data_IF_984515705652
#
_entry.id   IF_984515705652
#
_cell.length_a   1.000
_cell.length_b   1.000
_cell.length_c   1.000
_cell.angle_alpha   90.00
_cell.angle_beta   90.00
_cell.angle_gamma   90.00
#
_symmetry.space_group_name_H-M   'P 1'
#
loop_
_entity.id
_entity.type
_entity.pdbx_description
1 polymer ?
2 non-polymer ?
3 water ?
#
# COMPACT_ATOMS: atom_id res chain seq x y z
N UNK A 6 -29.12 10.41 -12.35
CA UNK A 6 -27.70 10.71 -12.49
C UNK A 6 -27.17 10.26 -13.84
N UNK A 7 -28.04 9.66 -14.62
CA UNK A 7 -27.70 9.14 -15.91
C UNK A 7 -27.55 7.65 -15.79
N UNK A 8 -27.83 7.19 -14.59
CA UNK A 8 -27.74 5.78 -14.29
C UNK A 8 -28.91 5.01 -14.81
N UNK A 9 -28.63 3.79 -15.21
CA UNK A 9 -29.63 2.86 -15.66
C UNK A 9 -30.04 2.02 -14.45
N UNK A 10 -31.16 1.33 -14.56
CA UNK A 10 -31.57 0.47 -13.46
C UNK A 10 -30.62 -0.71 -13.39
N UNK A 11 -30.21 -1.12 -14.59
CA UNK A 11 -29.27 -2.19 -14.80
C UNK A 11 -28.02 -1.64 -15.46
N UNK A 12 -26.86 -2.07 -14.95
CA UNK A 12 -25.61 -1.59 -15.50
C UNK A 12 -24.58 -2.68 -15.72
N UNK A 13 -23.63 -2.35 -16.58
CA UNK A 13 -22.54 -3.23 -16.87
C UNK A 13 -21.28 -2.55 -16.43
N UNK A 14 -20.30 -3.36 -16.05
CA UNK A 14 -19.07 -2.77 -15.58
C UNK A 14 -17.85 -3.57 -16.02
N UNK A 15 -16.70 -2.90 -15.98
CA UNK A 15 -15.48 -3.56 -16.39
C UNK A 15 -14.45 -3.51 -15.27
N UNK A 16 -13.65 -4.57 -15.20
CA UNK A 16 -12.63 -4.68 -14.18
C UNK A 16 -11.24 -4.97 -14.72
N UNK A 17 -10.29 -4.26 -14.14
CA UNK A 17 -8.89 -4.38 -14.41
C UNK A 17 -8.10 -4.09 -13.16
N UNK A 18 -7.63 -5.17 -12.54
CA UNK A 18 -6.86 -5.06 -11.32
C UNK A 18 -5.39 -5.38 -11.53
N UNK A 19 -4.58 -4.46 -11.05
CA UNK A 19 -3.16 -4.60 -11.10
C UNK A 19 -2.66 -4.80 -9.67
N UNK A 20 -1.95 -5.89 -9.40
CA UNK A 20 -1.49 -6.08 -8.03
C UNK A 20 -0.20 -6.88 -7.82
N UNK A 21 0.20 -6.86 -6.55
CA UNK A 21 1.35 -7.56 -6.02
C UNK A 21 1.12 -7.86 -4.56
N UNK A 22 0.95 -9.14 -4.27
CA UNK A 22 0.71 -9.56 -2.91
C UNK A 22 1.87 -10.40 -2.40
N UNK A 23 2.61 -9.85 -1.45
CA UNK A 23 3.74 -10.57 -0.90
C UNK A 23 4.76 -10.85 -1.99
N UNK A 24 4.91 -9.90 -2.91
CA UNK A 24 5.89 -10.04 -3.97
C UNK A 24 5.35 -10.66 -5.24
N UNK A 25 4.15 -11.23 -5.14
CA UNK A 25 3.52 -11.85 -6.27
C UNK A 25 2.71 -10.85 -7.08
N UNK A 26 3.18 -10.57 -8.28
CA UNK A 26 2.47 -9.68 -9.16
C UNK A 26 1.43 -10.48 -9.93
N UNK A 27 0.29 -9.87 -10.18
CA UNK A 27 -0.77 -10.55 -10.90
C UNK A 27 -1.64 -9.56 -11.65
N UNK A 28 -2.48 -10.11 -12.52
CA UNK A 28 -3.37 -9.33 -13.33
C UNK A 28 -4.73 -9.98 -13.49
N UNK A 29 -5.74 -9.27 -13.00
CA UNK A 29 -7.12 -9.71 -13.07
C UNK A 29 -7.97 -8.74 -13.88
N UNK A 30 -8.83 -9.33 -14.69
CA UNK A 30 -9.75 -8.57 -15.51
C UNK A 30 -11.13 -9.10 -15.22
N UNK A 31 -12.13 -8.26 -15.39
CA UNK A 31 -13.47 -8.71 -15.12
C UNK A 31 -14.53 -8.00 -15.93
N UNK A 32 -15.76 -8.45 -15.69
CA UNK A 32 -16.97 -7.94 -16.30
C UNK A 32 -18.13 -8.20 -15.35
N UNK A 33 -19.11 -7.31 -15.34
CA UNK A 33 -20.27 -7.48 -14.46
C UNK A 33 -21.52 -6.70 -14.86
N UNK A 34 -22.62 -7.11 -14.22
CA UNK A 34 -23.94 -6.51 -14.34
C UNK A 34 -24.36 -6.07 -12.96
N UNK A 35 -25.02 -4.94 -12.87
CA UNK A 35 -25.43 -4.47 -11.56
C UNK A 35 -26.69 -3.66 -11.58
N UNK A 36 -27.23 -3.46 -10.40
CA UNK A 36 -28.44 -2.71 -10.18
C UNK A 36 -28.22 -1.62 -9.16
N UNK A 37 -27.74 -0.50 -9.69
CA UNK A 37 -27.40 0.67 -8.90
C UNK A 37 -28.45 0.95 -7.85
N UNK A 38 -29.68 0.94 -8.31
CA UNK A 38 -30.80 1.23 -7.45
C UNK A 38 -31.17 0.08 -6.53
N UNK A 39 -30.76 -1.12 -6.90
CA UNK A 39 -31.02 -2.29 -6.09
C UNK A 39 -29.91 -2.51 -5.07
N UNK A 40 -28.74 -1.95 -5.38
CA UNK A 40 -27.55 -2.09 -4.54
C UNK A 40 -26.96 -3.50 -4.69
N UNK A 41 -27.18 -4.07 -5.87
CA UNK A 41 -26.71 -5.39 -6.17
C UNK A 41 -25.81 -5.43 -7.38
N UNK A 42 -24.85 -6.36 -7.35
CA UNK A 42 -23.88 -6.57 -8.42
C UNK A 42 -23.31 -7.99 -8.45
N UNK A 43 -23.12 -8.50 -9.65
CA UNK A 43 -22.56 -9.82 -9.89
C UNK A 43 -21.45 -9.67 -10.91
N UNK A 44 -20.22 -9.98 -10.50
CA UNK A 44 -19.09 -9.84 -11.39
C UNK A 44 -18.31 -11.12 -11.63
N UNK A 45 -17.69 -11.17 -12.82
CA UNK A 45 -16.90 -12.29 -13.26
C UNK A 45 -15.45 -11.88 -13.41
N UNK A 46 -14.57 -12.56 -12.65
CA UNK A 46 -13.14 -12.25 -12.64
C UNK A 46 -12.22 -13.31 -13.22
N UNK A 47 -11.11 -12.85 -13.79
CA UNK A 47 -10.15 -13.76 -14.40
C UNK A 47 -8.70 -13.33 -14.21
N UNK A 48 -7.88 -14.29 -13.75
CA UNK A 48 -6.45 -14.07 -13.57
C UNK A 48 -5.76 -14.23 -14.91
N UNK A 49 -5.48 -13.10 -15.55
CA UNK A 49 -4.84 -13.10 -16.84
C UNK A 49 -3.32 -13.03 -16.71
N UNK A 50 -2.87 -12.83 -15.49
CA UNK A 50 -1.46 -12.73 -15.18
C UNK A 50 -1.21 -13.09 -13.73
N UNK A 51 -0.13 -13.83 -13.49
CA UNK A 51 0.29 -14.23 -12.14
C UNK A 51 -0.48 -15.41 -11.54
N UNK A 52 -1.38 -15.99 -12.32
CA UNK A 52 -2.16 -17.11 -11.83
C UNK A 52 -1.41 -18.43 -12.04
N UNK A 53 -1.80 -19.44 -11.28
CA UNK A 53 -2.84 -19.32 -10.28
C UNK A 53 -2.30 -18.53 -9.09
N UNK A 54 -3.19 -17.80 -8.44
CA UNK A 54 -2.78 -17.00 -7.30
C UNK A 54 -2.35 -17.81 -6.10
N UNK A 55 -1.18 -17.43 -5.58
CA UNK A 55 -0.55 -18.06 -4.43
C UNK A 55 -1.26 -17.78 -3.10
N UNK A 56 -2.16 -16.80 -3.11
CA UNK A 56 -2.88 -16.41 -1.92
C UNK A 56 -4.37 -16.58 -2.09
N UNK A 57 -5.08 -16.33 -0.99
CA UNK A 57 -6.52 -16.40 -0.98
C UNK A 57 -7.11 -15.25 -1.79
N UNK A 58 -7.93 -15.61 -2.77
CA UNK A 58 -8.59 -14.68 -3.69
C UNK A 58 -9.62 -13.79 -2.99
N UNK A 59 -9.89 -14.08 -1.72
CA UNK A 59 -10.86 -13.34 -0.95
C UNK A 59 -10.39 -11.98 -0.50
N UNK A 60 -9.09 -11.81 -0.44
CA UNK A 60 -8.52 -10.54 -0.03
C UNK A 60 -8.70 -9.43 -1.08
N UNK A 61 -8.89 -9.84 -2.35
CA UNK A 61 -9.05 -8.93 -3.49
C UNK A 61 -10.47 -8.44 -3.68
N UNK A 62 -11.42 -9.27 -3.25
CA UNK A 62 -12.86 -9.05 -3.36
C UNK A 62 -13.34 -7.60 -3.32
N UNK A 63 -13.22 -6.96 -2.16
CA UNK A 63 -13.68 -5.60 -1.95
C UNK A 63 -12.88 -4.56 -2.73
N UNK A 64 -11.77 -4.98 -3.32
CA UNK A 64 -10.97 -4.06 -4.08
C UNK A 64 -11.47 -3.97 -5.53
N UNK A 65 -12.60 -4.63 -5.80
CA UNK A 65 -13.18 -4.69 -7.16
C UNK A 65 -14.26 -3.66 -7.52
N UNK A 67 -17.71 -1.05 -5.54
CA UNK A 67 -18.39 0.11 -6.10
C UNK A 67 -19.61 0.55 -5.29
N UNK A 68 -19.39 1.58 -4.46
CA UNK A 68 -20.43 2.11 -3.61
C UNK A 68 -21.65 2.62 -4.36
N UNK A 69 -21.53 2.75 -5.68
CA UNK A 69 -22.64 3.16 -6.51
C UNK A 69 -23.73 2.11 -6.37
N UNK A 70 -23.26 0.86 -6.27
CA UNK A 70 -24.10 -0.28 -6.09
C UNK A 70 -24.40 -0.43 -4.61
N UNK A 71 -25.20 0.52 -4.15
CA UNK A 71 -25.66 0.62 -2.78
C UNK A 71 -27.05 1.23 -2.77
N UNK A 72 -28.03 0.46 -2.28
CA UNK A 72 -29.37 0.99 -2.22
C UNK A 72 -29.53 1.95 -1.07
N UNK A 73 -29.73 3.21 -1.44
CA UNK A 73 -29.87 4.32 -0.53
C UNK A 73 -31.31 4.70 -0.30
N UNK A 74 -31.57 5.22 0.90
CA UNK A 74 -32.89 5.69 1.24
C UNK A 74 -33.05 7.07 0.64
N UNK A 75 -34.29 7.53 0.50
CA UNK A 75 -34.50 8.84 -0.06
C UNK A 75 -34.03 9.94 0.87
N UNK A 76 -34.17 9.68 2.15
CA UNK A 76 -33.78 10.62 3.17
C UNK A 76 -32.26 10.74 3.28
N UNK A 77 -31.55 9.84 2.60
CA UNK A 77 -30.08 9.86 2.66
C UNK A 77 -29.39 10.23 1.34
N UNK A 78 -28.43 11.18 1.41
CA UNK A 78 -27.65 11.61 0.24
C UNK A 78 -26.74 10.51 -0.27
N UNK A 79 -26.84 10.27 -1.58
CA UNK A 79 -26.05 9.25 -2.23
C UNK A 79 -24.84 9.87 -2.90
N UNK A 80 -23.82 10.09 -2.10
CA UNK A 80 -22.55 10.67 -2.55
C UNK A 80 -22.07 10.03 -3.86
N UNK A 81 -22.14 8.70 -3.88
CA UNK A 81 -21.70 7.90 -5.01
C UNK A 81 -22.48 8.13 -6.30
N UNK A 82 -23.80 8.01 -6.24
CA UNK A 82 -24.60 8.23 -7.44
C UNK A 82 -24.51 9.69 -7.86
N UNK A 83 -24.55 10.57 -6.89
CA UNK A 83 -24.41 11.97 -7.20
C UNK A 83 -23.12 12.17 -7.97
N UNK A 84 -22.18 11.23 -7.79
CA UNK A 84 -20.88 11.25 -8.45
C UNK A 84 -20.94 11.19 -9.99
N UNK A 85 -22.12 10.81 -10.48
CA UNK A 85 -22.35 10.76 -11.89
C UNK A 85 -22.25 12.14 -12.45
N UNK A 86 -21.62 12.32 -13.61
CA UNK A 86 -21.17 11.30 -14.52
C UNK A 86 -19.67 11.09 -14.53
N UNK A 87 -18.90 11.98 -13.89
CA UNK A 87 -17.44 11.88 -13.89
C UNK A 87 -16.91 10.65 -13.17
N UNK A 88 -17.64 10.24 -12.13
CA UNK A 88 -17.27 9.11 -11.31
C UNK A 88 -16.54 9.59 -10.07
N UNK A 89 -15.78 8.68 -9.47
CA UNK A 89 -15.06 9.01 -8.26
C UNK A 89 -13.90 8.06 -8.04
N UNK A 90 -13.13 8.32 -7.00
CA UNK A 90 -12.02 7.48 -6.64
C UNK A 90 -12.08 7.11 -5.16
N UNK A 91 -11.46 5.98 -4.84
CA UNK A 91 -11.37 5.50 -3.48
C UNK A 91 -10.05 4.78 -3.22
N UNK A 92 -9.61 4.93 -1.98
CA UNK A 92 -8.41 4.33 -1.45
C UNK A 92 -8.79 3.66 -0.15
N UNK A 93 -8.23 2.49 0.10
CA UNK A 93 -8.55 1.73 1.30
C UNK A 93 -7.37 0.98 1.89
N UNK A 94 -7.28 1.06 3.21
CA UNK A 94 -6.26 0.35 3.94
C UNK A 94 -6.86 -0.95 4.47
N UNK A 95 -6.10 -2.04 4.39
CA UNK A 95 -6.53 -3.34 4.87
C UNK A 95 -5.64 -3.83 5.99
N UNK A 96 -6.16 -3.84 7.21
CA UNK A 96 -5.34 -4.29 8.32
C UNK A 96 -5.77 -5.64 8.86
N UNK A 97 -5.06 -6.67 8.41
CA UNK A 97 -5.37 -8.02 8.84
C UNK A 97 -4.85 -8.31 10.21
N UNK A 98 -5.53 -9.23 10.87
CA UNK A 98 -5.15 -9.56 12.22
C UNK A 98 -3.76 -10.19 12.36
N UNK A 99 -3.28 -10.85 11.31
CA UNK A 99 -1.98 -11.50 11.39
C UNK A 99 -0.79 -10.63 11.03
N UNK A 100 -1.01 -9.33 10.89
CA UNK A 100 0.09 -8.44 10.56
C UNK A 100 0.17 -8.04 9.10
N UNK A 101 -0.55 -8.78 8.23
CA UNK A 101 -0.56 -8.45 6.82
C UNK A 101 -1.15 -7.05 6.57
N UNK A 102 -0.55 -6.31 5.63
CA UNK A 102 -0.99 -4.96 5.30
C UNK A 102 -1.32 -4.78 3.84
N UNK A 103 -2.47 -4.14 3.57
CA UNK A 103 -2.90 -3.88 2.22
C UNK A 103 -3.45 -2.48 1.98
N UNK A 104 -3.17 -2.02 0.79
CA UNK A 104 -3.67 -0.76 0.31
C UNK A 104 -4.29 -1.01 -1.05
N UNK A 105 -5.47 -0.45 -1.26
CA UNK A 105 -6.13 -0.58 -2.53
C UNK A 105 -6.61 0.75 -3.05
N UNK A 106 -6.32 0.97 -4.31
CA UNK A 106 -6.74 2.18 -4.95
C UNK A 106 -7.58 1.92 -6.17
N UNK A 107 -8.82 2.44 -6.13
CA UNK A 107 -9.75 2.27 -7.22
C UNK A 107 -10.15 3.58 -7.90
N UNK A 108 -10.25 3.51 -9.23
CA UNK A 108 -10.63 4.63 -10.07
C UNK A 108 -11.88 4.30 -10.88
N UNK A 109 -13.01 4.90 -10.46
CA UNK A 109 -14.28 4.66 -11.12
C UNK A 109 -14.58 5.68 -12.21
N UNK A 110 -14.70 5.18 -13.43
CA UNK A 110 -15.00 6.03 -14.57
C UNK A 110 -16.20 5.50 -15.33
N UNK A 111 -16.90 6.40 -16.01
CA UNK A 111 -18.10 6.01 -16.69
C UNK A 111 -18.15 6.11 -18.20
N UNK A 112 -18.50 4.97 -18.81
CA UNK A 112 -18.73 4.86 -20.24
C UNK A 112 -20.20 5.19 -20.44
N UNK A 113 -20.49 6.48 -20.28
CA UNK A 113 -21.82 7.06 -20.35
C UNK A 113 -22.76 6.39 -21.34
N UNK A 114 -22.52 6.59 -22.63
CA UNK A 114 -23.39 5.99 -23.64
C UNK A 114 -23.34 4.46 -23.63
N UNK A 115 -22.21 3.90 -23.25
CA UNK A 115 -22.09 2.47 -23.18
C UNK A 115 -22.86 1.99 -21.95
N UNK A 116 -23.03 2.90 -20.99
CA UNK A 116 -23.69 2.59 -19.72
C UNK A 116 -22.93 1.51 -18.97
N UNK A 117 -21.61 1.64 -19.08
CA UNK A 117 -20.64 0.74 -18.50
C UNK A 117 -19.74 1.48 -17.52
N UNK A 118 -19.55 0.91 -16.34
CA UNK A 118 -18.71 1.53 -15.35
C UNK A 118 -17.38 0.81 -15.29
N UNK A 119 -16.31 1.56 -15.56
CA UNK A 119 -15.00 1.00 -15.52
C UNK A 119 -14.38 1.14 -14.14
N UNK A 120 -13.61 0.13 -13.78
CA UNK A 120 -12.91 0.11 -12.51
C UNK A 120 -11.44 -0.21 -12.71
N UNK A 121 -10.58 0.72 -12.35
CA UNK A 121 -9.17 0.47 -12.49
C UNK A 121 -8.54 0.47 -11.11
N UNK A 122 -8.06 -0.71 -10.69
CA UNK A 122 -7.48 -0.85 -9.37
C UNK A 122 -6.05 -1.34 -9.31
N UNK A 123 -5.44 -0.89 -8.21
CA UNK A 123 -4.09 -1.23 -7.85
C UNK A 123 -4.08 -1.74 -6.43
N UNK A 124 -3.71 -3.01 -6.29
CA UNK A 124 -3.73 -3.65 -5.00
C UNK A 124 -2.34 -4.05 -4.54
N UNK A 125 -1.98 -3.60 -3.34
CA UNK A 125 -0.69 -3.92 -2.71
C UNK A 125 -0.85 -4.47 -1.30
N UNK A 126 -0.48 -5.75 -1.13
CA UNK A 126 -0.57 -6.42 0.16
C UNK A 126 0.73 -7.15 0.53
N UNK A 127 1.06 -7.12 1.83
CA UNK A 127 2.27 -7.76 2.33
C UNK A 127 2.12 -8.20 3.77
N UNK A 128 3.16 -8.90 4.24
CA UNK A 128 3.22 -9.42 5.61
C UNK A 128 2.15 -10.46 5.89
N UNK A 129 1.76 -11.14 4.82
CA UNK A 129 0.79 -12.22 4.86
C UNK A 129 1.51 -13.49 5.24
N UNK A 130 1.41 -13.88 6.51
CA UNK A 130 2.04 -15.09 7.00
C UNK A 130 1.89 -16.30 6.07
N UNK A 131 3.02 -16.94 5.81
CA UNK A 131 3.13 -18.10 4.95
C UNK A 131 2.29 -19.26 5.43
N UNK A 132 1.93 -19.20 6.70
CA UNK A 132 1.12 -20.22 7.31
C UNK A 132 -0.30 -19.72 7.46
N UNK A 133 -0.49 -18.44 7.20
CA UNK A 133 -1.80 -17.84 7.32
C UNK A 133 -2.81 -18.52 6.41
N UNK A 134 -4.10 -18.18 6.62
CA UNK A 134 -5.20 -18.71 5.83
C UNK A 134 -5.12 -18.19 4.40
N UNK A 135 -4.55 -17.00 4.26
CA UNK A 135 -4.38 -16.36 2.97
C UNK A 135 -3.32 -17.08 2.14
N UNK A 136 -2.15 -17.23 2.75
CA UNK A 136 -1.08 -17.93 2.07
C UNK A 136 -1.42 -19.39 1.91
N UNK A 137 -2.10 -19.91 2.92
CA UNK A 137 -2.52 -21.29 2.90
C UNK A 137 -3.87 -21.44 2.23
N UNK A 138 -4.39 -20.32 1.72
CA UNK A 138 -5.67 -20.32 1.05
C UNK A 138 -6.72 -21.12 1.82
N UNK A 139 -6.85 -20.79 3.10
CA UNK A 139 -7.76 -21.47 3.99
C UNK A 139 -9.07 -20.73 4.16
N UNK A 140 -9.27 -19.67 3.39
CA UNK A 140 -10.48 -18.85 3.47
C UNK A 140 -11.64 -19.42 2.68
N UNK A 141 -12.81 -18.86 2.91
CA UNK A 141 -13.99 -19.32 2.20
C UNK A 141 -14.85 -18.17 1.71
N UNK A 142 -15.15 -17.26 2.63
CA UNK A 142 -15.98 -16.11 2.33
C UNK A 142 -15.94 -15.09 3.43
N UNK A 143 -16.27 -13.85 3.08
CA UNK A 143 -16.31 -12.79 4.06
C UNK A 143 -17.62 -12.89 4.81
N UNK A 144 -17.65 -12.41 6.03
CA UNK A 144 -18.89 -12.44 6.78
C UNK A 144 -19.65 -11.15 6.53
N UNK A 145 -20.96 -11.16 6.77
CA UNK A 145 -21.77 -9.96 6.57
C UNK A 145 -21.29 -8.84 7.48
N UNK A 146 -21.41 -7.61 7.01
CA UNK A 146 -20.94 -6.49 7.77
C UNK A 146 -21.82 -5.25 7.72
N UNK A 147 -21.42 -4.32 8.58
CA UNK A 147 -22.03 -3.03 8.72
C UNK A 147 -20.94 -1.94 8.74
N UNK A 148 -20.87 -1.15 7.67
CA UNK A 148 -19.85 -0.12 7.59
C UNK A 148 -20.35 1.26 7.97
N UNK A 149 -19.51 1.97 8.70
CA UNK A 149 -19.86 3.32 9.07
C UNK A 149 -19.31 4.28 8.03
N UNK A 150 -20.22 5.06 7.47
CA UNK A 150 -19.91 6.05 6.46
C UNK A 150 -20.13 7.43 7.02
N UNK A 151 -19.07 8.25 6.99
CA UNK A 151 -19.15 9.59 7.52
C UNK A 151 -18.46 10.65 6.66
N UNK A 152 -19.08 11.81 6.68
CA UNK A 152 -18.62 12.94 5.93
C UNK A 152 -17.44 13.62 6.61
N UNK A 153 -16.62 14.22 5.76
CA UNK A 153 -15.46 14.96 6.18
C UNK A 153 -15.73 16.43 6.01
N UNK A 154 -15.87 17.09 7.16
CA UNK A 154 -16.16 18.50 7.23
C UNK A 154 -15.16 19.31 6.43
N UNK A 155 -15.70 20.04 5.45
CA UNK A 155 -14.89 20.90 4.60
C UNK A 155 -13.97 20.10 3.71
N UNK A 156 -14.44 18.98 3.19
CA UNK A 156 -13.54 18.23 2.35
C UNK A 156 -14.18 17.66 1.11
N UNK A 157 -15.47 17.36 1.21
CA UNK A 157 -16.21 16.81 0.09
C UNK A 157 -15.93 15.33 -0.10
N UNK A 158 -15.38 14.71 0.93
CA UNK A 158 -15.07 13.30 0.86
C UNK A 158 -15.74 12.52 1.98
N UNK A 159 -15.77 11.20 1.81
CA UNK A 159 -16.36 10.29 2.76
C UNK A 159 -15.29 9.45 3.43
N UNK A 160 -15.66 8.89 4.56
CA UNK A 160 -14.79 8.01 5.29
C UNK A 160 -15.57 6.76 5.63
N UNK A 161 -15.06 5.63 5.19
CA UNK A 161 -15.69 4.36 5.45
C UNK A 161 -14.90 3.60 6.49
N UNK A 162 -15.61 3.10 7.50
CA UNK A 162 -15.00 2.34 8.57
C UNK A 162 -15.73 1.02 8.74
N UNK A 163 -15.03 -0.09 8.52
CA UNK A 163 -15.63 -1.41 8.67
C UNK A 163 -14.68 -2.48 9.14
N UNK A 164 -15.14 -3.25 10.11
CA UNK A 164 -14.36 -4.37 10.63
C UNK A 164 -14.83 -5.64 9.96
N UNK A 165 -13.95 -6.14 9.13
CA UNK A 165 -14.21 -7.31 8.36
C UNK A 165 -13.76 -8.59 9.03
N UNK A 166 -14.51 -9.64 8.70
CA UNK A 166 -14.24 -10.96 9.16
C UNK A 166 -14.25 -11.95 8.00
N UNK A 167 -13.11 -12.58 7.80
CA UNK A 167 -12.96 -13.53 6.74
C UNK A 167 -13.08 -14.94 7.30
N UNK A 168 -14.13 -15.62 6.86
CA UNK A 168 -14.43 -16.98 7.28
C UNK A 168 -13.50 -18.00 6.65
N UNK A 169 -12.96 -18.85 7.53
CA UNK A 169 -12.02 -19.89 7.14
C UNK A 169 -12.67 -21.26 7.05
N UNK A 170 -11.98 -22.19 6.38
CA UNK A 170 -12.46 -23.55 6.21
C UNK A 170 -12.60 -24.29 7.54
N UNK A 171 -11.64 -24.05 8.45
CA UNK A 171 -11.68 -24.65 9.77
C UNK A 171 -12.92 -24.21 10.53
N UNK A 172 -13.56 -23.17 10.03
CA UNK A 172 -14.75 -22.63 10.64
C UNK A 172 -14.50 -21.30 11.34
N UNK A 173 -13.21 -20.99 11.54
CA UNK A 173 -12.82 -19.77 12.21
C UNK A 173 -12.98 -18.52 11.36
N UNK A 174 -12.87 -17.39 12.06
CA UNK A 174 -12.92 -16.06 11.50
C UNK A 174 -11.51 -15.52 11.35
N UNK A 175 -11.33 -14.58 10.44
CA UNK A 175 -10.05 -13.93 10.23
C UNK A 175 -10.33 -12.43 10.11
N UNK A 176 -9.89 -11.67 11.13
CA UNK A 176 -10.16 -10.24 11.21
C UNK A 176 -9.31 -9.32 10.33
N UNK A 177 -10.01 -8.30 9.79
CA UNK A 177 -9.43 -7.27 8.92
C UNK A 177 -10.11 -5.90 9.06
N UNK A 178 -9.31 -4.87 9.29
CA UNK A 178 -9.85 -3.54 9.42
C UNK A 178 -9.80 -2.77 8.11
N UNK A 179 -10.99 -2.39 7.63
CA UNK A 179 -11.14 -1.61 6.41
C UNK A 179 -11.31 -0.13 6.74
N UNK A 180 -10.40 0.67 6.21
CA UNK A 180 -10.46 2.11 6.38
C UNK A 180 -10.39 2.76 5.02
N UNK A 181 -11.50 3.36 4.64
CA UNK A 181 -11.63 3.94 3.32
C UNK A 181 -11.80 5.45 3.30
N UNK A 182 -11.47 5.96 2.13
CA UNK A 182 -11.62 7.35 1.77
C UNK A 182 -12.24 7.40 0.37
N UNK A 183 -13.42 8.02 0.30
CA UNK A 183 -14.14 8.14 -0.95
C UNK A 183 -14.11 9.58 -1.46
N UNK A 184 -13.49 9.77 -2.62
CA UNK A 184 -13.35 11.08 -3.22
C UNK A 184 -14.04 11.21 -4.58
N UNK A 185 -15.07 12.06 -4.59
CA UNK A 185 -15.84 12.34 -5.80
C UNK A 185 -14.99 13.12 -6.79
N UNK A 186 -15.17 12.82 -8.07
CA UNK A 186 -14.39 13.52 -9.06
C UNK A 186 -14.73 15.00 -9.19
N UNK A 187 -15.91 15.40 -8.71
CA UNK A 187 -16.32 16.80 -8.77
C UNK A 187 -16.93 17.29 -7.47
N UNK A 188 -16.76 18.59 -7.17
CA UNK A 188 -17.28 19.14 -5.94
C UNK A 188 -18.74 18.83 -5.77
N UNK A 189 -19.02 18.23 -4.63
CA UNK A 189 -20.34 17.81 -4.26
C UNK A 189 -21.18 18.94 -3.70
N UNK A 190 -22.36 19.13 -4.27
CA UNK A 190 -23.27 20.15 -3.80
C UNK A 190 -23.82 19.76 -2.44
N UNK A 191 -24.32 18.54 -2.36
CA UNK A 191 -24.86 18.01 -1.12
C UNK A 191 -23.98 16.91 -0.56
N UNK A 192 -23.86 16.91 0.77
CA UNK A 192 -23.10 15.90 1.49
C UNK A 192 -24.04 15.10 2.35
N UNK A 193 -23.76 13.82 2.52
CA UNK A 193 -24.60 13.02 3.37
C UNK A 193 -24.21 13.18 4.84
N UNK A 194 -25.04 12.62 5.71
CA UNK A 194 -24.78 12.63 7.13
C UNK A 194 -24.30 11.23 7.50
N UNK A 195 -23.46 11.12 8.52
CA UNK A 195 -22.99 9.81 8.85
C UNK A 195 -24.10 8.77 8.84
N UNK A 196 -23.81 7.64 8.22
CA UNK A 196 -24.77 6.55 8.14
C UNK A 196 -24.10 5.21 8.16
N UNK A 197 -24.81 4.21 7.72
CA UNK A 197 -24.30 2.86 7.70
C UNK A 197 -24.55 2.18 6.37
N UNK A 198 -23.67 1.26 6.03
CA UNK A 198 -23.84 0.44 4.85
C UNK A 198 -23.58 -1.01 5.21
N UNK A 199 -24.66 -1.78 5.13
CA UNK A 199 -24.62 -3.20 5.39
C UNK A 199 -24.25 -3.90 4.09
N UNK A 200 -23.36 -4.88 4.13
CA UNK A 200 -23.01 -5.56 2.89
C UNK A 200 -23.00 -7.08 3.03
N UNK A 201 -23.09 -7.72 1.87
CA UNK A 201 -23.03 -9.16 1.72
C UNK A 201 -22.27 -9.46 0.45
N UNK A 202 -21.05 -9.99 0.62
CA UNK A 202 -20.17 -10.30 -0.50
C UNK A 202 -19.77 -11.77 -0.55
N UNK A 203 -20.07 -12.42 -1.66
CA UNK A 203 -19.74 -13.81 -1.77
C UNK A 203 -18.93 -14.15 -3.00
N UNK A 204 -18.11 -15.18 -2.83
CA UNK A 204 -17.28 -15.68 -3.90
C UNK A 204 -17.60 -17.12 -4.20
N UNK A 205 -17.71 -17.38 -5.48
CA UNK A 205 -18.01 -18.70 -6.01
C UNK A 205 -17.04 -18.99 -7.12
N UNK A 206 -16.02 -19.80 -6.82
CA UNK A 206 -15.01 -20.15 -7.78
C UNK A 206 -15.58 -20.59 -9.13
N UNK A 207 -14.73 -20.54 -10.13
CA UNK A 207 -15.07 -20.93 -11.47
C UNK A 207 -13.83 -21.24 -12.28
N UNK A 208 -12.73 -21.44 -11.55
CA UNK A 208 -11.51 -21.78 -12.23
C UNK A 208 -11.77 -23.04 -13.07
N UNK A 209 -11.25 -23.10 -14.32
CA UNK A 209 -11.33 -24.38 -14.99
C UNK A 209 -10.06 -25.03 -14.55
N UNK A 210 -9.17 -25.24 -15.48
CA UNK A 210 -7.89 -25.84 -15.16
C UNK A 210 -6.96 -25.27 -16.15
N UNK A 211 -7.61 -24.44 -16.92
CA UNK A 211 -7.05 -23.66 -17.97
C UNK A 211 -7.10 -22.20 -17.56
N UNK A 212 -7.90 -21.87 -16.55
CA UNK A 212 -7.98 -20.50 -16.10
C UNK A 212 -8.59 -20.33 -14.72
N UNK A 213 -7.94 -19.45 -13.92
CA UNK A 213 -8.40 -19.14 -12.59
C UNK A 213 -9.44 -18.04 -12.60
N UNK A 214 -10.66 -18.44 -12.31
CA UNK A 214 -11.75 -17.50 -12.31
C UNK A 214 -12.76 -17.84 -11.26
N UNK A 215 -13.48 -16.81 -10.88
CA UNK A 215 -14.50 -16.90 -9.85
C UNK A 215 -15.48 -15.77 -10.07
N UNK A 216 -16.64 -15.92 -9.47
CA UNK A 216 -17.63 -14.90 -9.60
C UNK A 216 -17.98 -14.25 -8.27
N UNK A 217 -18.02 -12.91 -8.28
CA UNK A 217 -18.34 -12.18 -7.08
C UNK A 217 -19.78 -11.70 -7.07
N UNK A 218 -20.24 -11.37 -5.89
CA UNK A 218 -21.61 -10.96 -5.74
C UNK A 218 -21.77 -10.13 -4.49
N UNK A 219 -22.39 -8.97 -4.64
CA UNK A 219 -22.57 -8.12 -3.50
C UNK A 219 -23.93 -7.46 -3.43
N UNK A 220 -24.39 -7.32 -2.19
CA UNK A 220 -25.65 -6.68 -1.88
C UNK A 220 -25.40 -5.65 -0.79
N UNK A 221 -25.88 -4.44 -1.00
CA UNK A 221 -25.67 -3.42 0.01
C UNK A 221 -26.78 -2.41 0.09
N UNK A 222 -27.16 -2.08 1.34
CA UNK A 222 -28.21 -1.13 1.64
C UNK A 222 -27.75 -0.08 2.63
N UNK A 223 -28.02 1.17 2.30
CA UNK A 223 -27.69 2.27 3.18
C UNK A 223 -28.73 2.36 4.30
N UNK A 224 -28.28 2.71 5.48
CA UNK A 224 -29.19 2.82 6.58
C UNK A 224 -28.74 3.91 7.52
N UNK A 225 -29.68 4.35 8.35
CA UNK A 225 -29.42 5.33 9.37
C UNK A 225 -29.41 4.64 10.72
N UNK A 226 -28.90 5.31 11.73
CA UNK A 226 -28.89 4.69 13.04
C UNK A 226 -30.31 4.39 13.47
N UNK A 227 -30.56 3.12 13.78
CA UNK A 227 -31.87 2.70 14.25
C UNK A 227 -32.11 3.20 15.67
N UNK A 228 -32.11 4.52 15.81
CA UNK A 228 -32.30 5.19 17.10
C UNK A 228 -32.80 6.60 16.87
N UNK B 6 32.22 -7.99 -1.56
CA UNK B 6 31.18 -8.89 -2.08
C UNK B 6 30.93 -8.68 -3.57
N UNK B 7 31.91 -8.09 -4.22
CA UNK B 7 31.82 -7.75 -5.62
C UNK B 7 31.44 -6.28 -5.65
N UNK B 8 31.27 -5.80 -4.42
CA UNK B 8 30.92 -4.43 -4.10
C UNK B 8 32.19 -3.61 -3.96
N UNK B 9 32.08 -2.29 -3.97
CA UNK B 9 33.26 -1.44 -3.80
C UNK B 9 33.11 -0.56 -2.57
N UNK B 10 34.24 -0.26 -1.90
CA UNK B 10 34.26 0.59 -0.71
C UNK B 10 33.41 1.84 -0.88
N UNK B 11 33.63 2.46 -2.04
CA UNK B 11 32.87 3.62 -2.44
C UNK B 11 32.09 3.25 -3.69
N UNK B 12 30.87 3.76 -3.79
CA UNK B 12 30.06 3.43 -4.93
C UNK B 12 29.05 4.50 -5.28
N UNK B 13 28.24 4.16 -6.25
CA UNK B 13 27.20 5.04 -6.71
C UNK B 13 25.89 4.31 -6.76
N UNK B 14 24.83 5.07 -6.83
CA UNK B 14 23.51 4.50 -6.85
C UNK B 14 22.51 5.43 -7.53
N UNK B 15 21.56 4.83 -8.21
CA UNK B 15 20.55 5.58 -8.91
C UNK B 15 19.16 5.25 -8.42
N UNK B 16 18.35 6.30 -8.32
CA UNK B 16 17.00 6.20 -7.83
C UNK B 16 15.91 6.68 -8.79
N UNK B 17 14.85 5.89 -8.79
CA UNK B 17 13.64 6.16 -9.54
C UNK B 17 12.43 5.79 -8.69
N UNK B 18 11.67 6.79 -8.25
CA UNK B 18 10.51 6.51 -7.41
C UNK B 18 9.19 6.99 -7.96
N UNK B 19 8.21 6.11 -7.90
CA UNK B 19 6.85 6.40 -8.32
C UNK B 19 5.91 6.20 -7.16
N UNK B 20 5.03 7.17 -6.96
CA UNK B 20 4.08 7.04 -5.88
C UNK B 20 2.87 7.92 -6.05
N UNK B 21 1.88 7.57 -5.24
CA UNK B 21 0.61 8.24 -5.12
C UNK B 21 0.28 8.29 -3.65
N UNK B 22 0.56 9.44 -3.05
CA UNK B 22 0.27 9.62 -1.67
C UNK B 22 -1.01 10.42 -1.56
N UNK B 23 -1.96 9.89 -0.82
CA UNK B 23 -3.23 10.56 -0.69
C UNK B 23 -3.81 10.96 -2.03
N UNK B 24 -3.55 10.13 -3.03
CA UNK B 24 -4.05 10.35 -4.37
C UNK B 24 -3.17 11.24 -5.22
N UNK B 25 -2.11 11.76 -4.63
CA UNK B 25 -1.23 12.63 -5.39
C UNK B 25 -0.09 11.85 -6.02
N UNK B 26 -0.15 11.71 -7.34
CA UNK B 26 0.89 10.97 -8.05
C UNK B 26 2.17 11.80 -8.17
N UNK B 27 3.32 11.11 -8.17
CA UNK B 27 4.59 11.81 -8.27
C UNK B 27 5.72 10.90 -8.71
N UNK B 28 6.71 11.50 -9.37
CA UNK B 28 7.89 10.82 -9.83
C UNK B 28 9.12 11.52 -9.33
N UNK B 29 10.01 10.72 -8.75
CA UNK B 29 11.25 11.18 -8.18
C UNK B 29 12.44 10.36 -8.70
N UNK B 30 13.54 11.06 -8.93
CA UNK B 30 14.75 10.43 -9.40
C UNK B 30 15.92 10.96 -8.61
N UNK B 31 16.85 10.07 -8.26
CA UNK B 31 17.98 10.51 -7.48
C UNK B 31 19.29 9.85 -7.88
N UNK B 32 20.36 10.47 -7.38
CA UNK B 32 21.73 10.07 -7.57
C UNK B 32 22.42 10.05 -6.21
N UNK B 33 23.39 9.14 -6.05
CA UNK B 33 24.10 9.08 -4.78
C UNK B 33 25.45 8.36 -4.82
N UNK B 34 26.21 8.60 -3.74
CA UNK B 34 27.52 8.01 -3.48
C UNK B 34 27.46 7.35 -2.11
N UNK B 35 27.93 6.11 -2.02
CA UNK B 35 27.85 5.47 -0.73
C UNK B 35 29.06 4.65 -0.36
N UNK B 36 29.06 4.29 0.93
CA UNK B 36 30.10 3.47 1.51
C UNK B 36 29.49 2.26 2.18
N UNK B 37 29.32 1.27 1.33
CA UNK B 37 28.74 0.00 1.71
C UNK B 37 29.27 -0.51 3.04
N UNK B 38 30.58 -0.50 3.19
CA UNK B 38 31.25 -0.99 4.39
C UNK B 38 31.22 -0.03 5.55
N UNK B 39 31.05 1.25 5.24
CA UNK B 39 30.97 2.24 6.28
C UNK B 39 29.54 2.34 6.73
N UNK B 40 28.63 1.98 5.82
CA UNK B 40 27.22 2.04 6.09
C UNK B 40 26.71 3.47 5.95
N UNK B 41 27.45 4.23 5.14
CA UNK B 41 27.14 5.63 4.89
C UNK B 41 26.70 5.91 3.46
N UNK B 42 25.87 6.96 3.32
CA UNK B 42 25.37 7.39 2.05
C UNK B 42 24.67 8.75 2.05
N UNK B 43 24.90 9.47 0.95
CA UNK B 43 24.33 10.77 0.71
C UNK B 43 23.60 10.71 -0.62
N UNK B 44 22.38 11.20 -0.66
CA UNK B 44 21.68 11.15 -1.92
C UNK B 44 20.95 12.41 -2.24
N UNK B 45 20.90 12.67 -3.53
CA UNK B 45 20.27 13.84 -4.04
C UNK B 45 19.03 13.46 -4.81
N UNK B 46 17.90 14.04 -4.37
CA UNK B 46 16.61 13.75 -4.95
C UNK B 46 15.98 14.92 -5.65
N UNK B 47 15.28 14.63 -6.74
CA UNK B 47 14.60 15.63 -7.51
C UNK B 47 13.24 15.18 -8.01
N UNK B 48 12.21 15.87 -7.53
CA UNK B 48 10.86 15.58 -7.96
C UNK B 48 10.74 15.95 -9.43
N UNK B 49 10.52 14.95 -10.26
CA UNK B 49 10.41 15.20 -11.67
C UNK B 49 9.02 14.91 -12.18
N UNK B 50 8.07 14.96 -11.25
CA UNK B 50 6.67 14.73 -11.54
C UNK B 50 5.83 14.83 -10.29
N UNK B 51 4.77 15.62 -10.38
CA UNK B 51 3.85 15.83 -9.27
C UNK B 51 4.36 16.84 -8.26
N UNK B 52 5.43 17.55 -8.64
CA UNK B 52 5.99 18.55 -7.75
C UNK B 52 5.31 19.91 -7.87
N UNK B 53 5.34 20.67 -6.78
CA UNK B 53 5.95 20.20 -5.56
C UNK B 53 4.97 19.28 -4.85
N UNK B 54 5.52 18.27 -4.17
CA UNK B 54 4.70 17.34 -3.41
C UNK B 54 3.91 18.12 -2.38
N UNK B 55 2.63 17.76 -2.25
CA UNK B 55 1.72 18.42 -1.34
C UNK B 55 1.86 17.98 0.12
N UNK B 56 2.72 16.99 0.34
CA UNK B 56 2.94 16.43 1.66
C UNK B 56 4.40 16.51 2.01
N UNK B 57 4.73 16.11 3.25
CA UNK B 57 6.10 16.11 3.72
C UNK B 57 6.94 15.06 3.00
N UNK B 58 8.19 15.42 2.64
CA UNK B 58 9.09 14.51 1.94
C UNK B 58 9.64 13.46 2.89
N UNK B 59 9.65 13.82 4.17
CA UNK B 59 10.15 12.96 5.22
C UNK B 59 9.56 11.56 5.17
N UNK B 60 8.31 11.46 4.73
CA UNK B 60 7.65 10.16 4.62
C UNK B 60 8.30 9.21 3.60
N UNK B 61 8.93 9.79 2.56
CA UNK B 61 9.54 9.00 1.49
C UNK B 61 10.97 8.56 1.74
N UNK B 62 11.63 9.24 2.67
CA UNK B 62 13.03 9.02 2.99
C UNK B 62 13.50 7.56 2.99
N UNK B 63 13.03 6.79 3.97
CA UNK B 63 13.42 5.38 4.10
C UNK B 63 13.01 4.58 2.89
N UNK B 64 12.12 5.16 2.10
CA UNK B 64 11.63 4.51 0.90
C UNK B 64 12.58 4.66 -0.27
N UNK B 65 13.78 5.19 -0.03
CA UNK B 65 14.74 5.39 -1.11
C UNK B 65 15.84 4.32 -1.19
N UNK B 67 18.44 1.36 1.62
CA UNK B 67 19.28 0.26 1.15
C UNK B 67 20.16 -0.34 2.23
N UNK B 68 19.76 -1.53 2.66
CA UNK B 68 20.46 -2.24 3.69
C UNK B 68 21.87 -2.70 3.31
N UNK B 69 22.24 -2.48 2.05
CA UNK B 69 23.58 -2.80 1.59
C UNK B 69 24.57 -1.89 2.31
N UNK B 70 24.11 -0.64 2.50
CA UNK B 70 24.86 0.39 3.19
C UNK B 70 24.64 0.28 4.70
N UNK B 71 25.29 -0.71 5.27
CA UNK B 71 25.23 -0.98 6.69
C UNK B 71 26.56 -1.56 7.15
N UNK B 72 27.18 -0.90 8.12
CA UNK B 72 28.42 -1.41 8.65
C UNK B 72 28.13 -2.66 9.49
N UNK B 73 28.57 -3.81 9.00
CA UNK B 73 28.33 -5.08 9.67
C UNK B 73 29.58 -5.66 10.33
N UNK B 74 29.44 -6.15 11.56
CA UNK B 74 30.54 -6.77 12.26
C UNK B 74 30.88 -8.09 11.60
N UNK B 75 32.13 -8.51 11.71
CA UNK B 75 32.52 -9.77 11.11
C UNK B 75 31.73 -10.92 11.71
N UNK B 76 31.46 -10.78 13.00
CA UNK B 76 30.72 -11.78 13.72
C UNK B 76 29.29 -11.95 13.22
N UNK B 77 28.76 -10.96 12.50
CA UNK B 77 27.38 -11.05 12.01
C UNK B 77 27.25 -11.20 10.49
N UNK B 78 26.33 -12.10 10.07
CA UNK B 78 26.05 -12.35 8.65
C UNK B 78 25.36 -11.17 7.97
N UNK B 79 25.99 -10.66 6.91
CA UNK B 79 25.44 -9.56 6.14
C UNK B 79 24.64 -10.06 4.95
N UNK B 80 23.40 -10.41 5.27
CA UNK B 80 22.41 -10.91 4.32
C UNK B 80 22.31 -10.01 3.07
N UNK B 81 22.41 -8.70 3.30
CA UNK B 81 22.32 -7.75 2.21
C UNK B 81 23.47 -7.82 1.23
N UNK B 82 24.70 -7.67 1.73
CA UNK B 82 25.86 -7.72 0.86
C UNK B 82 25.97 -9.10 0.26
N UNK B 83 25.67 -10.08 1.09
CA UNK B 83 25.68 -11.44 0.63
C UNK B 83 24.65 -11.65 -0.45
N UNK B 84 23.76 -10.67 -0.62
CA UNK B 84 22.72 -10.70 -1.65
C UNK B 84 23.24 -10.63 -3.10
N UNK B 85 24.50 -10.21 -3.24
CA UNK B 85 25.15 -10.13 -4.53
C UNK B 85 25.35 -11.54 -5.07
N UNK B 86 25.39 -11.70 -6.40
CA UNK B 86 25.26 -10.63 -7.36
C UNK B 86 23.82 -10.28 -7.68
N UNK B 87 22.93 -11.29 -7.64
CA UNK B 87 21.51 -11.14 -8.00
C UNK B 87 20.80 -9.89 -7.46
N UNK B 88 21.11 -9.57 -6.20
CA UNK B 88 20.52 -8.43 -5.52
C UNK B 88 19.40 -8.87 -4.58
N UNK B 89 18.53 -7.94 -4.25
CA UNK B 89 17.45 -8.26 -3.36
C UNK B 89 16.32 -7.27 -3.51
N UNK B 90 15.22 -7.56 -2.82
CA UNK B 90 14.08 -6.67 -2.80
C UNK B 90 13.57 -6.48 -1.39
N UNK B 91 12.81 -5.41 -1.19
CA UNK B 91 12.21 -5.13 0.11
C UNK B 91 10.79 -4.57 0.02
N UNK B 92 10.01 -4.92 1.03
CA UNK B 92 8.63 -4.48 1.17
C UNK B 92 8.48 -3.88 2.55
N UNK B 93 7.77 -2.76 2.65
CA UNK B 93 7.61 -2.13 3.96
C UNK B 93 6.27 -1.46 4.19
N UNK B 94 5.78 -1.61 5.42
CA UNK B 94 4.55 -0.97 5.79
C UNK B 94 4.81 0.12 6.80
N UNK B 95 4.25 1.30 6.51
CA UNK B 95 4.39 2.47 7.36
C UNK B 95 3.08 2.72 8.10
N UNK B 96 3.10 2.45 9.40
CA UNK B 96 1.94 2.67 10.24
C UNK B 96 2.08 3.92 11.10
N UNK B 97 1.60 5.04 10.53
CA UNK B 97 1.62 6.36 11.15
C UNK B 97 0.57 6.47 12.27
N UNK B 98 0.96 7.08 13.39
CA UNK B 98 0.09 7.23 14.53
C UNK B 98 -1.29 7.80 14.20
N UNK B 99 -1.35 8.76 13.29
CA UNK B 99 -2.62 9.37 12.98
C UNK B 99 -3.53 8.64 11.99
N UNK B 100 -3.22 7.39 11.70
CA UNK B 100 -4.07 6.66 10.78
C UNK B 100 -3.56 6.58 9.35
N UNK B 101 -2.48 7.28 9.04
CA UNK B 101 -1.97 7.18 7.68
C UNK B 101 -1.34 5.81 7.41
N UNK B 102 -1.51 5.33 6.18
CA UNK B 102 -0.98 4.03 5.78
C UNK B 102 -0.20 4.06 4.48
N UNK B 103 1.05 3.59 4.57
CA UNK B 103 1.94 3.51 3.42
C UNK B 103 2.51 2.12 3.24
N UNK B 104 2.83 1.84 1.99
CA UNK B 104 3.49 0.63 1.57
C UNK B 104 4.55 0.99 0.54
N UNK B 105 5.77 0.49 0.74
CA UNK B 105 6.84 0.74 -0.20
C UNK B 105 7.59 -0.52 -0.57
N UNK B 106 7.75 -0.68 -1.87
CA UNK B 106 8.48 -1.80 -2.38
C UNK B 106 9.64 -1.35 -3.25
N UNK B 107 10.82 -1.87 -2.93
CA UNK B 107 12.04 -1.52 -3.64
C UNK B 107 12.75 -2.70 -4.25
N UNK B 108 13.13 -2.54 -5.52
CA UNK B 108 13.88 -3.54 -6.26
C UNK B 108 15.34 -3.13 -6.36
N UNK B 109 16.21 -3.89 -5.69
CA UNK B 109 17.64 -3.56 -5.69
C UNK B 109 18.52 -4.38 -6.65
N UNK B 110 19.23 -3.62 -7.50
CA UNK B 110 20.13 -4.17 -8.50
C UNK B 110 21.45 -3.41 -8.57
N UNK B 111 22.53 -4.18 -8.74
CA UNK B 111 23.88 -3.64 -8.77
C UNK B 111 24.67 -3.88 -10.07
N UNK B 112 25.21 -2.79 -10.64
CA UNK B 112 26.02 -2.86 -11.84
C UNK B 112 27.50 -2.92 -11.50
N UNK B 113 28.10 -4.08 -11.78
CA UNK B 113 29.51 -4.27 -11.54
C UNK B 113 30.31 -3.30 -12.40
N UNK B 114 30.01 -3.36 -13.69
CA UNK B 114 30.66 -2.54 -14.68
C UNK B 114 30.46 -1.07 -14.44
N UNK B 115 29.38 -0.72 -13.75
CA UNK B 115 29.08 0.67 -13.49
C UNK B 115 29.31 1.07 -12.05
N UNK B 116 29.57 0.07 -11.21
CA UNK B 116 29.81 0.32 -9.81
C UNK B 116 28.70 1.18 -9.18
N UNK B 117 27.49 1.01 -9.71
CA UNK B 117 26.32 1.72 -9.20
C UNK B 117 25.23 0.77 -8.77
N UNK B 118 24.46 1.21 -7.76
CA UNK B 118 23.34 0.46 -7.23
C UNK B 118 22.03 1.13 -7.63
N UNK B 119 21.21 0.42 -8.41
CA UNK B 119 19.94 0.99 -8.85
C UNK B 119 18.79 0.62 -7.94
N UNK B 120 18.03 1.65 -7.62
CA UNK B 120 16.89 1.49 -6.75
C UNK B 120 15.62 1.96 -7.43
N UNK B 121 14.68 1.02 -7.55
CA UNK B 121 13.39 1.25 -8.14
C UNK B 121 12.29 1.03 -7.10
N UNK B 122 11.79 2.13 -6.55
CA UNK B 122 10.77 2.09 -5.51
C UNK B 122 9.38 2.45 -6.00
N UNK B 123 8.42 1.94 -5.23
CA UNK B 123 7.00 2.17 -5.44
C UNK B 123 6.34 2.46 -4.10
N UNK B 124 6.14 3.73 -3.87
CA UNK B 124 5.59 4.24 -2.65
C UNK B 124 4.12 4.62 -2.78
N UNK B 125 3.29 4.02 -1.91
CA UNK B 125 1.87 4.28 -1.85
C UNK B 125 1.47 4.65 -0.44
N UNK B 126 0.72 5.73 -0.29
CA UNK B 126 0.30 6.15 1.04
C UNK B 126 -1.06 6.85 1.05
N UNK B 127 -1.80 6.65 2.12
CA UNK B 127 -3.10 7.25 2.26
C UNK B 127 -3.49 7.52 3.69
N UNK B 128 -4.63 8.19 3.83
CA UNK B 128 -5.18 8.54 5.13
C UNK B 128 -4.30 9.51 5.93
N UNK B 129 -3.67 10.41 5.20
CA UNK B 129 -2.85 11.43 5.80
C UNK B 129 -3.74 12.60 6.15
N UNK B 130 -4.06 12.71 7.43
CA UNK B 130 -4.90 13.79 7.90
C UNK B 130 -4.50 15.14 7.30
N UNK B 131 -5.47 15.79 6.63
CA UNK B 131 -5.26 17.08 5.97
C UNK B 131 -4.57 18.10 6.85
N UNK B 132 -4.87 18.08 8.14
CA UNK B 132 -4.24 19.03 9.02
C UNK B 132 -3.07 18.41 9.76
N UNK B 133 -2.63 17.26 9.24
CA UNK B 133 -1.52 16.53 9.84
C UNK B 133 -0.19 17.18 9.51
N UNK B 134 0.86 16.75 10.23
CA UNK B 134 2.20 17.28 10.03
C UNK B 134 2.70 17.07 8.59
N UNK B 135 2.27 15.98 7.98
CA UNK B 135 2.65 15.63 6.62
C UNK B 135 1.93 16.48 5.59
N UNK B 136 0.62 16.50 5.71
CA UNK B 136 -0.21 17.27 4.82
C UNK B 136 0.07 18.76 4.98
N UNK B 137 0.37 19.17 6.20
CA UNK B 137 0.68 20.56 6.47
C UNK B 137 2.19 20.79 6.47
N UNK B 138 2.93 19.80 5.99
CA UNK B 138 4.38 19.85 5.94
C UNK B 138 5.02 20.60 7.12
N UNK B 139 5.00 19.95 8.28
CA UNK B 139 5.53 20.51 9.50
C UNK B 139 6.55 19.61 10.14
N UNK B 140 7.09 18.72 9.33
CA UNK B 140 8.09 17.74 9.76
C UNK B 140 9.51 18.23 9.50
N UNK B 141 10.46 17.78 10.29
CA UNK B 141 11.81 18.22 10.07
C UNK B 141 12.75 17.09 9.75
N UNK B 142 12.84 16.13 10.66
CA UNK B 142 13.73 14.98 10.49
C UNK B 142 13.26 13.80 11.33
N UNK B 143 13.80 12.64 10.98
CA UNK B 143 13.51 11.42 11.68
C UNK B 143 14.48 11.32 12.83
N UNK B 144 14.02 10.82 13.96
CA UNK B 144 14.90 10.63 15.09
C UNK B 144 15.71 9.35 14.88
N UNK B 145 16.96 9.36 15.37
CA UNK B 145 17.84 8.20 15.23
C UNK B 145 17.15 6.97 15.76
N UNK B 146 17.30 5.87 15.04
CA UNK B 146 16.64 4.64 15.42
C UNK B 146 17.56 3.48 15.72
N UNK B 147 16.89 2.41 16.14
CA UNK B 147 17.47 1.13 16.44
C UNK B 147 16.48 0.08 15.92
N UNK B 148 16.77 -0.50 14.77
CA UNK B 148 15.84 -1.47 14.24
C UNK B 148 16.22 -2.90 14.57
N UNK B 149 15.21 -3.73 14.69
CA UNK B 149 15.43 -5.13 14.99
C UNK B 149 15.32 -5.97 13.73
N UNK B 150 16.42 -6.65 13.43
CA UNK B 150 16.53 -7.52 12.27
C UNK B 150 16.46 -8.99 12.70
N UNK B 151 15.41 -9.68 12.23
CA UNK B 151 15.30 -11.08 12.59
C UNK B 151 15.05 -12.00 11.40
N UNK B 152 15.69 -13.16 11.44
CA UNK B 152 15.59 -14.13 10.38
C UNK B 152 14.30 -14.93 10.46
N UNK B 153 13.76 -15.24 9.27
CA UNK B 153 12.57 -16.04 9.14
C UNK B 153 12.95 -17.46 8.76
N UNK B 154 12.95 -18.29 9.79
CA UNK B 154 13.30 -19.68 9.68
C UNK B 154 12.57 -20.40 8.55
N UNK B 155 13.36 -21.02 7.69
CA UNK B 155 12.82 -21.79 6.59
C UNK B 155 12.22 -20.95 5.47
N UNK B 156 12.48 -19.64 5.49
CA UNK B 156 11.93 -18.79 4.46
C UNK B 156 12.98 -18.09 3.62
N UNK B 157 14.19 -18.00 4.17
CA UNK B 157 15.29 -17.34 3.49
C UNK B 157 15.13 -15.82 3.45
N UNK B 158 14.14 -15.32 4.19
CA UNK B 158 13.88 -13.89 4.27
C UNK B 158 14.19 -13.32 5.65
N UNK B 159 14.22 -12.00 5.72
CA UNK B 159 14.52 -11.22 6.91
C UNK B 159 13.34 -10.33 7.28
N UNK B 160 13.24 -10.01 8.58
CA UNK B 160 12.19 -9.12 9.06
C UNK B 160 12.77 -8.00 9.90
N UNK B 161 12.45 -6.78 9.48
CA UNK B 161 12.89 -5.58 10.14
C UNK B 161 11.74 -4.93 10.88
N UNK B 162 12.02 -4.55 12.12
CA UNK B 162 11.05 -3.93 12.98
C UNK B 162 11.66 -2.71 13.67
N UNK B 163 11.02 -1.55 13.50
CA UNK B 163 11.50 -0.30 14.09
C UNK B 163 10.37 0.70 14.34
N UNK B 164 10.39 1.34 15.51
CA UNK B 164 9.40 2.35 15.85
C UNK B 164 10.01 3.72 15.59
N UNK B 165 9.53 4.33 14.53
CA UNK B 165 10.04 5.62 14.11
C UNK B 165 9.33 6.83 14.70
N UNK B 166 10.09 7.92 14.73
CA UNK B 166 9.61 9.21 15.18
C UNK B 166 10.08 10.30 14.23
N UNK B 167 9.12 10.94 13.61
CA UNK B 167 9.40 12.02 12.72
C UNK B 167 9.29 13.29 13.53
N UNK B 168 10.41 14.02 13.65
CA UNK B 168 10.41 15.24 14.44
C UNK B 168 9.69 16.42 13.78
N UNK B 169 8.83 17.06 14.58
CA UNK B 169 8.03 18.18 14.13
C UNK B 169 8.68 19.52 14.40
N UNK B 170 8.20 20.56 13.71
CA UNK B 170 8.71 21.91 13.86
C UNK B 170 8.51 22.44 15.28
N UNK B 171 7.36 22.12 15.86
CA UNK B 171 7.09 22.53 17.22
C UNK B 171 8.00 21.77 18.15
N UNK B 172 8.67 20.79 17.61
CA UNK B 172 9.54 19.97 18.41
C UNK B 172 8.80 18.75 18.91
N UNK B 173 7.62 18.51 18.34
CA UNK B 173 6.85 17.37 18.74
C UNK B 173 7.18 16.17 17.87
N UNK B 174 7.13 14.98 18.47
CA UNK B 174 7.40 13.77 17.72
C UNK B 174 6.11 13.27 17.09
N UNK B 175 6.25 12.59 15.97
CA UNK B 175 5.13 12.01 15.26
C UNK B 175 5.46 10.55 14.98
N UNK B 176 4.68 9.64 15.57
CA UNK B 176 4.94 8.20 15.48
C UNK B 176 4.58 7.46 14.19
N UNK B 177 5.45 6.48 13.86
CA UNK B 177 5.31 5.60 12.68
C UNK B 177 6.03 4.25 12.82
N UNK B 178 5.24 3.18 12.68
CA UNK B 178 5.76 1.82 12.76
C UNK B 178 6.16 1.25 11.42
N UNK B 179 7.46 0.95 11.29
CA UNK B 179 8.04 0.37 10.10
C UNK B 179 8.14 -1.15 10.25
N UNK B 180 7.48 -1.86 9.35
CA UNK B 180 7.53 -3.31 9.33
C UNK B 180 8.04 -3.76 7.98
N UNK B 181 9.28 -4.23 7.96
CA UNK B 181 9.91 -4.63 6.72
C UNK B 181 10.12 -6.12 6.49
N UNK B 182 10.17 -6.44 5.21
CA UNK B 182 10.45 -7.78 4.72
C UNK B 182 11.58 -7.68 3.71
N UNK B 183 12.70 -8.31 4.05
CA UNK B 183 13.88 -8.26 3.22
C UNK B 183 14.07 -9.60 2.50
N UNK B 184 13.99 -9.59 1.18
CA UNK B 184 14.14 -10.83 0.43
C UNK B 184 15.13 -10.76 -0.73
N UNK B 185 16.16 -11.59 -0.59
CA UNK B 185 17.22 -11.70 -1.57
C UNK B 185 16.70 -12.29 -2.88
N UNK B 186 17.35 -11.97 -3.99
CA UNK B 186 16.90 -12.49 -5.25
C UNK B 186 17.21 -13.98 -5.44
N UNK B 187 18.23 -14.50 -4.76
CA UNK B 187 18.55 -15.92 -4.88
C UNK B 187 18.69 -16.59 -3.53
N UNK B 188 18.58 -17.92 -3.49
CA UNK B 188 18.68 -18.60 -2.21
C UNK B 188 19.95 -18.31 -1.44
N UNK B 189 19.77 -17.79 -0.24
CA UNK B 189 20.85 -17.43 0.64
C UNK B 189 21.67 -18.62 1.09
N UNK B 190 22.98 -18.47 0.97
CA UNK B 190 23.89 -19.51 1.40
C UNK B 190 23.81 -19.67 2.91
N UNK B 191 23.75 -18.53 3.60
CA UNK B 191 23.68 -18.48 5.05
C UNK B 191 22.67 -17.44 5.53
N UNK B 192 22.26 -17.58 6.78
CA UNK B 192 21.34 -16.66 7.42
C UNK B 192 22.01 -16.06 8.64
N UNK B 193 21.69 -14.82 8.95
CA UNK B 193 22.29 -14.20 10.10
C UNK B 193 21.45 -14.54 11.33
N UNK B 194 21.88 -14.03 12.47
CA UNK B 194 21.14 -14.21 13.68
C UNK B 194 20.40 -12.93 13.98
N UNK B 195 19.38 -12.97 14.82
CA UNK B 195 18.73 -11.72 15.07
C UNK B 195 19.74 -10.74 15.65
N UNK B 196 19.64 -9.50 15.20
CA UNK B 196 20.54 -8.46 15.62
C UNK B 196 19.83 -7.13 15.47
N UNK B 197 20.55 -6.05 15.76
CA UNK B 197 19.97 -4.73 15.61
C UNK B 197 20.71 -3.93 14.56
N UNK B 198 20.01 -2.90 14.07
CA UNK B 198 20.56 -1.95 13.15
C UNK B 198 20.16 -0.57 13.63
N UNK B 199 21.17 0.20 13.95
CA UNK B 199 20.97 1.55 14.39
C UNK B 199 21.12 2.47 13.18
N UNK B 200 20.20 3.42 12.99
CA UNK B 200 20.36 4.34 11.87
C UNK B 200 20.15 5.77 12.26
N UNK B 201 20.76 6.63 11.45
CA UNK B 201 20.65 8.07 11.57
C UNK B 201 20.46 8.61 10.18
N UNK B 202 19.27 9.12 9.93
CA UNK B 202 18.93 9.65 8.62
C UNK B 202 18.46 11.10 8.69
N UNK B 203 19.00 11.93 7.80
CA UNK B 203 18.66 13.33 7.78
C UNK B 203 18.28 13.82 6.41
N UNK B 204 17.60 14.96 6.39
CA UNK B 204 17.18 15.59 5.16
C UNK B 204 17.47 17.08 5.13
N UNK B 205 18.20 17.47 4.07
CA UNK B 205 18.57 18.85 3.82
C UNK B 205 17.93 19.30 2.53
N UNK B 206 17.00 20.25 2.62
CA UNK B 206 16.33 20.73 1.43
C UNK B 206 17.30 21.39 0.47
N UNK B 207 16.98 21.29 -0.82
CA UNK B 207 17.83 21.85 -1.83
C UNK B 207 17.05 22.27 -3.06
N UNK B 208 15.82 22.72 -2.84
CA UNK B 208 14.99 23.12 -3.96
C UNK B 208 15.31 24.52 -4.45
N UNK B 209 14.95 24.78 -5.71
CA UNK B 209 15.25 26.08 -6.26
C UNK B 209 13.96 26.86 -6.52
N UNK B 210 13.51 26.82 -7.76
CA UNK B 210 12.29 27.48 -8.23
C UNK B 210 11.92 26.89 -9.57
N UNK B 211 12.86 26.08 -10.05
CA UNK B 211 12.72 25.37 -11.29
C UNK B 211 12.47 23.92 -10.95
N UNK B 212 13.03 23.53 -9.81
CA UNK B 212 12.85 22.18 -9.31
C UNK B 212 12.91 22.04 -7.81
N UNK B 213 12.18 21.04 -7.32
CA UNK B 213 12.10 20.69 -5.91
C UNK B 213 13.08 19.56 -5.63
N UNK B 214 14.10 19.88 -4.83
CA UNK B 214 15.12 18.91 -4.54
C UNK B 214 15.53 18.89 -3.08
N UNK B 215 16.00 17.72 -2.68
CA UNK B 215 16.49 17.51 -1.34
C UNK B 215 17.57 16.44 -1.28
N UNK B 216 18.38 16.57 -0.25
CA UNK B 216 19.46 15.67 -0.04
C UNK B 216 19.24 14.78 1.16
N UNK B 217 19.52 13.50 0.98
CA UNK B 217 19.36 12.55 2.05
C UNK B 217 20.70 11.94 2.45
N UNK B 218 20.78 11.65 3.72
CA UNK B 218 21.99 11.09 4.29
C UNK B 218 21.64 10.04 5.32
N UNK B 219 22.39 8.95 5.33
CA UNK B 219 22.12 7.89 6.25
C UNK B 219 23.38 7.17 6.70
N UNK B 220 23.44 6.93 7.98
CA UNK B 220 24.53 6.20 8.60
C UNK B 220 23.94 5.07 9.43
N UNK B 221 24.36 3.84 9.14
CA UNK B 221 23.83 2.69 9.84
C UNK B 221 24.91 1.71 10.20
N UNK B 222 24.79 1.19 11.42
CA UNK B 222 25.71 0.21 11.94
C UNK B 222 24.99 -0.99 12.53
N UNK B 223 25.47 -2.17 12.17
CA UNK B 223 24.90 -3.40 12.69
C UNK B 223 25.48 -3.64 14.07
N UNK B 224 24.71 -4.32 14.90
CA UNK B 224 25.11 -4.59 16.26
C UNK B 224 24.38 -5.78 16.81
N UNK B 225 24.91 -6.28 17.89
CA UNK B 225 24.35 -7.40 18.62
C UNK B 225 23.86 -6.93 19.97
N UNK B 226 23.31 -7.85 20.75
CA UNK B 226 22.87 -7.46 22.07
C UNK B 226 24.09 -7.15 22.93
N UNK B 227 24.01 -6.02 23.65
CA UNK B 227 25.07 -5.57 24.54
C UNK B 227 25.08 -6.36 25.86
X LIG C 1 -23.80 7.60 -16.16
X LIG C 1 -24.03 7.81 -14.71
X LIG C 1 -23.73 8.78 -16.85
X LIG C 1 -22.60 7.89 -13.64
X LIG D 1 28.14 -7.72 -7.01
X LIG D 1 27.51 -6.41 -6.36
X LIG D 1 27.77 -7.68 -8.35
X LIG D 1 25.93 -6.85 -5.71
#
# INVERSE_FOLDING_TARGET
MAHSKHGLKEEMTMKYHMEGCVNGHKFVITGEGIGYPFKGKQTINLCVIEGGPLPFSEDILSAGXXDRIFTEYPQDIVDYFKNSCPAGYTWGRSFLFEDGAVCICNVDITVSVKENCIYHKSIFNGMNFPADGPVMKKMTTNWEASCEKIMPVPKQGILKGDVSMYLLLKDGGRYRCQFDTVYKAKSVPSKMPEWHFIQHKLLREDRSDAKNQKWQLTEHAIAFPSALA
MAHSKHGLKEEMTMKYHMEGCVNGHKFVITGEGIGYPFKGKQTINLCVIEGGPLPFSEDILSAGXXDRIFTEYPQDIVDYFKNSCPAGYTWGRSFLFEDGAVCICNVDITVSVKENCIYHKSIFNGMNFPADGPVMKKMTTNWEASCEKIMPVPKQGILKGDVSMYLLLKDGGRYRCQFDTVYKAKSVPSKMPEWHFIQHKLLREDRSDAKNQKWQLTEHAIAFPSALA
BME C1 C2 O1 S2
BME C1 C2 O1 S2
#
